data_IF_142437401066
#
_entry.id   IF_142437401066
#
_cell.length_a   1.000
_cell.length_b   1.000
_cell.length_c   1.000
_cell.angle_alpha   90.00
_cell.angle_beta   90.00
_cell.angle_gamma   90.00
#
_symmetry.space_group_name_H-M   'P 1'
#
loop_
_entity.id
_entity.type
_entity.pdbx_description
1 polymer ?
#
# COMPACT_ATOMS: atom_id res chain seq x y z
N UNK A 1 22.88 -3.03 -2.71
CA UNK A 1 22.09 -3.70 -2.17
C UNK A 1 20.70 -3.61 -1.57
N UNK A 2 20.83 -2.35 -0.93
CA UNK A 2 19.42 -1.69 -0.27
C UNK A 2 18.27 -1.41 -1.32
N UNK A 3 18.91 -1.13 -2.99
CA UNK A 3 17.96 -0.89 -3.64
C UNK A 3 17.15 -2.28 -4.17
N UNK A 4 17.74 -3.57 -3.99
CA UNK A 4 16.92 -4.45 -4.57
C UNK A 4 16.03 -4.65 -2.69
N UNK A 5 16.22 -4.62 -1.91
CA UNK A 5 14.93 -4.40 -0.39
C UNK A 5 13.87 -3.76 -0.81
N UNK A 6 14.33 -2.09 -1.72
CA UNK A 6 13.36 -1.41 -2.13
C UNK A 6 12.62 -1.87 -3.00
N UNK A 7 13.38 -2.69 -4.44
CA UNK A 7 11.98 -3.47 -5.51
C UNK A 7 11.16 -4.44 -4.88
N UNK A 8 11.81 -5.69 -3.90
CA UNK A 8 10.98 -6.03 -3.30
C UNK A 8 9.75 -5.33 -2.58
N UNK A 9 10.01 -4.48 -1.33
CA UNK A 9 8.84 -4.37 -1.07
C UNK A 9 8.07 -3.62 -1.80
N UNK A 10 8.38 -2.52 -2.92
CA UNK A 10 7.49 -2.25 -3.42
C UNK A 10 6.47 -3.11 -4.59
N UNK A 11 7.20 -4.21 -4.75
CA UNK A 11 6.57 -5.89 -5.35
C UNK A 11 5.68 -6.07 -4.54
N UNK A 12 6.19 -6.09 -3.48
CA UNK A 12 4.89 -6.84 -2.00
C UNK A 12 4.08 -5.99 -1.52
N UNK A 13 4.07 -4.70 -1.78
CA UNK A 13 3.39 -3.81 -1.58
C UNK A 13 2.50 -4.11 -2.39
N UNK A 14 2.65 -3.85 -3.17
CA UNK A 14 2.00 -3.70 -5.07
C UNK A 14 0.94 -4.97 -5.33
N UNK A 15 1.29 -6.21 -4.70
CA UNK A 15 0.89 -7.67 -5.32
C UNK A 15 -0.27 -7.78 -4.20
N UNK A 16 -0.24 -7.36 -2.58
CA UNK A 16 -0.93 -7.24 -1.71
C UNK A 16 -1.98 -6.11 -2.13
N UNK A 17 -1.51 -4.85 -2.19
CA UNK A 17 -2.82 -4.35 -3.23
C UNK A 17 -3.73 -4.86 -4.53
N UNK A 18 -3.26 -5.70 -4.89
CA UNK A 18 -3.79 -6.37 -6.17
C UNK A 18 -4.52 -7.45 -5.90
N UNK A 19 -4.13 -8.06 -5.29
CA UNK A 19 -5.21 -9.05 -4.22
C UNK A 19 -6.03 -8.29 -3.55
N UNK A 20 -6.24 -7.57 -2.58
CA UNK A 20 -7.03 -7.32 -2.17
C UNK A 20 -8.12 -6.16 -3.10
N UNK A 21 -7.51 -5.56 -4.15
CA UNK A 21 -8.38 -5.03 -5.43
C UNK A 21 -8.97 -5.84 -6.10
N UNK A 22 -8.63 -7.40 -6.03
CA UNK A 22 -9.59 -8.32 -6.88
C UNK A 22 -10.94 -9.43 -6.18
N UNK A 23 -10.18 -9.17 -4.54
CA UNK A 23 -11.35 -9.78 -3.36
C UNK A 23 -12.36 -8.64 -3.28
N UNK A 24 -11.79 -7.28 -3.20
CA UNK A 24 -13.36 -6.49 -3.42
C UNK A 24 -13.98 -5.94 -4.93
N UNK A 25 -13.99 -6.51 -5.69
CA UNK A 25 -14.53 -6.69 -6.56
C UNK A 25 -15.63 -6.71 -6.66
N UNK A 26 -16.60 -7.73 -6.04
CA UNK A 26 -17.96 -7.56 -6.16
C UNK A 26 -18.35 -6.57 -5.09
N UNK A 27 -17.91 -5.87 -4.01
CA UNK A 27 -18.37 -4.86 -3.33
C UNK A 27 -17.86 -4.30 -4.32
N UNK A 28 -17.55 -3.97 -4.92
CA UNK A 28 -17.10 -2.13 -6.32
C UNK A 28 -18.32 -2.51 -7.23
N UNK A 29 -18.47 -3.90 -8.16
CA UNK A 29 -19.20 -3.80 -8.76
C UNK A 29 -20.99 -3.05 -7.97
N UNK A 30 -21.17 -3.75 -6.86
CA UNK A 30 -22.31 -3.30 -6.57
C UNK A 30 -22.84 -2.18 -5.80
N UNK A 31 -21.66 -1.29 -5.23
CA UNK A 31 -21.53 0.16 -5.28
C UNK A 31 -21.63 0.72 -6.37
N UNK A 32 -20.93 0.20 -7.44
CA UNK A 32 -21.15 0.80 -8.85
C UNK A 32 -22.77 0.88 -9.54
N UNK A 33 -23.53 -0.49 -9.02
CA UNK A 33 -24.68 -0.68 -9.74
C UNK A 33 -25.82 -0.11 -8.55
N UNK A 34 -24.96 0.48 -7.22
CA UNK A 34 -25.45 1.71 -6.61
C UNK A 34 -25.71 2.90 -7.48
N UNK A 35 -24.65 3.90 -8.22
CA UNK A 35 -24.66 4.54 -8.48
C UNK A 35 -23.49 5.38 -8.16
N UNK A 36 -22.35 4.36 -7.40
CA UNK A 36 -21.17 5.05 -6.99
C UNK A 36 -20.23 4.96 -8.42
N UNK A 37 -19.44 6.39 -8.43
CA UNK A 37 -18.54 6.98 -9.79
C UNK A 37 -17.21 6.16 -9.77
N UNK A 38 -16.74 5.71 -10.26
CA UNK A 38 -15.78 5.42 -10.94
C UNK A 38 -14.42 5.84 -10.01
N UNK A 39 -14.45 7.36 -10.18
CA UNK A 39 -13.50 8.47 -10.02
C UNK A 39 -13.59 8.45 -8.13
N UNK A 40 -15.19 8.50 -7.86
CA UNK A 40 -15.37 8.15 -6.30
C UNK A 40 -14.27 6.86 -5.44
N UNK A 41 -14.79 5.83 -6.27
CA UNK A 41 -14.11 4.47 -6.08
C UNK A 41 -12.91 4.37 -5.64
N UNK A 42 -11.95 4.63 -7.19
CA UNK A 42 -10.49 4.78 -7.36
C UNK A 42 -9.98 5.74 -6.04
N UNK A 43 -10.59 7.15 -6.12
CA UNK A 43 -10.09 8.27 -4.68
C UNK A 43 -10.15 7.24 -2.92
N UNK A 44 -11.62 6.60 -3.06
CA UNK A 44 -11.84 5.84 -1.48
C UNK A 44 -10.48 4.59 -1.50
N UNK A 45 -10.41 3.82 -2.70
CA UNK A 45 -9.22 3.12 -2.62
C UNK A 45 -8.00 3.65 -2.23
N UNK A 46 -7.61 4.16 -2.87
CA UNK A 46 -6.59 5.40 -3.05
C UNK A 46 -6.03 5.65 -1.60
N UNK A 47 -7.09 6.12 -0.63
CA UNK A 47 -7.14 7.16 0.52
C UNK A 47 -6.86 6.01 1.86
N UNK A 48 -7.89 4.88 1.35
CA UNK A 48 -7.71 3.61 2.34
C UNK A 48 -6.17 3.23 1.92
N UNK A 49 -5.06 3.10 0.91
CA UNK A 49 -3.92 2.48 0.36
C UNK A 49 -2.76 3.35 1.61
N UNK A 50 -3.49 4.70 1.43
CA UNK A 50 -2.49 6.09 1.63
C UNK A 50 -2.20 5.82 3.59
N UNK A 51 -3.58 5.14 3.59
CA UNK A 51 -3.77 4.93 5.54
C UNK A 51 -2.75 4.22 5.83
N UNK A 52 -3.47 3.17 5.38
CA UNK A 52 -2.49 1.56 5.20
C UNK A 52 -0.81 1.75 5.53
N UNK A 53 -0.49 2.55 4.24
CA UNK A 53 0.87 2.83 4.03
C UNK A 53 1.55 3.40 4.91
N UNK A 54 0.85 5.12 5.19
CA UNK A 54 1.53 5.38 6.47
C UNK A 54 1.19 4.90 7.68
N UNK A 55 0.53 4.57 7.96
CA UNK A 55 -0.11 3.70 9.53
C UNK A 55 0.92 2.41 9.31
N UNK A 56 1.23 1.56 8.44
CA UNK A 56 2.22 0.34 8.71
C UNK A 56 3.80 1.24 8.26
N UNK A 57 4.05 2.58 7.63
CA UNK A 57 5.34 2.60 7.85
C UNK A 57 5.81 3.14 8.95
N UNK A 58 5.32 3.81 9.42
CA UNK A 58 4.84 4.11 11.05
C UNK A 58 5.39 3.56 11.70
N UNK A 59 4.53 2.64 12.15
CA UNK A 59 4.73 1.66 12.85
C UNK A 59 5.93 1.00 12.62
N UNK A 60 6.24 0.27 11.11
CA UNK A 60 7.44 -0.38 11.13
C UNK A 60 9.00 0.25 11.84
N UNK A 61 8.92 1.97 10.96
CA UNK A 61 10.03 2.57 11.16
C UNK A 61 10.01 2.75 12.72
N UNK A 62 8.71 3.23 13.27
CA UNK A 62 8.81 3.24 14.81
C UNK A 62 9.54 2.54 16.09
N UNK A 63 9.46 1.28 14.86
CA UNK A 63 10.30 -0.34 15.65
C UNK A 63 11.24 -0.66 15.15
N UNK A 64 11.85 -0.08 14.02
CA UNK A 64 13.36 -0.08 13.97
C UNK A 64 14.15 0.86 14.30
N UNK A 65 13.70 1.89 14.48
CA UNK A 65 14.01 3.18 15.21
C UNK A 65 14.43 3.00 16.87
N UNK A 66 13.63 2.55 17.22
CA UNK A 66 13.22 1.58 18.94
C UNK A 66 14.74 0.92 19.08
N UNK A 67 14.09 -0.21 18.38
CA UNK A 67 15.43 -1.32 18.11
C UNK A 67 16.67 -0.84 17.42
N UNK A 68 16.97 0.18 16.88
CA UNK A 68 18.13 0.80 16.71
C UNK A 68 18.62 1.87 18.09
N UNK A 69 17.73 1.96 18.47
CA UNK A 69 18.21 2.86 20.21
C UNK A 69 18.25 1.85 21.06
N UNK A 70 17.61 0.95 21.49
CA UNK A 70 18.10 0.08 22.17
C UNK A 70 19.75 -0.76 21.71
N UNK A 71 19.99 -0.91 20.82
CA UNK A 71 21.30 -1.21 20.55
C UNK A 71 22.14 -0.29 20.14
N UNK A 72 22.38 0.76 20.42
CA UNK A 72 23.22 1.85 20.27
C UNK A 72 24.28 2.01 21.30
N UNK A 73 25.38 2.12 20.69
CA UNK A 73 26.48 1.77 21.60
C UNK A 73 26.90 0.56 22.03
N UNK A 74 26.74 -1.09 21.54
CA UNK A 74 27.28 -1.97 21.21
C UNK A 74 28.57 -2.21 20.46
N UNK A 75 28.78 -3.26 20.00
CA UNK A 75 29.71 -3.50 19.44
C UNK A 75 29.90 -3.25 18.00
N UNK A 76 28.18 -3.19 17.45
CA UNK A 76 28.06 -3.31 16.22
C UNK A 76 27.69 -2.00 15.56
N UNK A 77 28.65 -2.18 14.64
CA UNK A 77 29.37 -0.78 13.63
C UNK A 77 27.88 -0.16 12.96
N UNK A 78 26.73 0.60 13.85
CA UNK A 78 25.58 0.89 13.29
C UNK A 78 25.66 2.54 13.40
N UNK A 79 24.78 3.26 12.71
CA UNK A 79 24.40 5.01 12.92
C UNK A 79 23.06 5.10 12.55
N UNK A 80 22.38 5.46 13.65
CA UNK A 80 20.80 5.99 14.10
C UNK A 80 21.49 7.53 13.83
N UNK A 81 20.07 7.83 12.72
CA UNK A 81 20.12 9.60 12.54
C UNK A 81 18.98 9.13 11.36
N UNK A 82 18.63 10.46 11.65
CA UNK A 82 17.01 11.08 11.00
C UNK A 82 17.33 10.32 9.60
N UNK A 83 18.04 11.06 9.05
CA UNK A 83 18.62 10.89 7.49
C UNK A 83 18.35 9.20 7.31
N UNK A 84 19.06 8.26 8.24
CA UNK A 84 19.04 6.98 7.56
C UNK A 84 18.09 6.03 8.28
N UNK A 85 16.51 7.12 9.12
CA UNK A 85 15.45 6.42 9.52
C UNK A 85 14.55 6.97 8.03
N UNK A 86 14.24 8.07 7.97
CA UNK A 86 13.37 8.85 7.04
C UNK A 86 13.41 8.49 5.75
N UNK A 87 14.71 8.57 5.16
CA UNK A 87 14.84 8.58 4.04
C UNK A 87 13.96 7.14 3.34
N UNK A 88 14.32 6.18 3.98
CA UNK A 88 13.87 4.98 3.64
C UNK A 88 12.52 5.12 3.61
N UNK A 89 11.70 5.32 5.00
CA UNK A 89 10.60 5.30 5.06
C UNK A 89 9.83 6.34 3.69
N UNK A 90 10.22 7.55 3.64
CA UNK A 90 9.84 8.16 2.57
C UNK A 90 9.66 7.60 1.04
N UNK A 91 10.93 6.98 0.95
CA UNK A 91 10.99 6.22 -0.11
C UNK A 91 10.20 5.03 -0.56
N UNK A 92 10.12 4.00 0.86
CA UNK A 92 8.61 3.05 0.92
C UNK A 92 7.65 3.21 0.32
N UNK A 93 7.15 4.62 1.50
CA UNK A 93 5.86 5.10 1.23
C UNK A 93 5.41 5.70 -0.32
N UNK A 94 6.36 6.45 -1.16
CA UNK A 94 6.13 6.65 -2.34
C UNK A 94 6.11 5.12 -3.32
N UNK A 95 6.78 4.57 -2.99
CA UNK A 95 7.29 2.97 -3.84
C UNK A 95 5.80 2.39 -3.51
N UNK A 96 5.48 2.43 -2.23
CA UNK A 96 4.33 1.55 -2.17
C UNK A 96 2.71 2.19 -2.81
N UNK A 97 2.84 3.61 -2.61
CA UNK A 97 1.47 4.24 -2.90
C UNK A 97 1.77 4.16 -4.47
N UNK A 98 2.99 4.37 -5.82
CA UNK A 98 2.80 4.08 -6.79
C UNK A 98 2.22 2.27 -7.09
N UNK A 99 2.85 1.39 -6.28
CA UNK A 99 2.10 0.14 -6.57
C UNK A 99 0.55 -0.01 -5.97
N UNK A 100 0.44 0.67 -5.43
CA UNK A 100 -1.22 0.72 -4.81
C UNK A 100 -2.03 1.33 -6.00
N UNK A 101 -1.72 2.53 -6.27
CA UNK A 101 -2.42 2.89 -7.34
C UNK A 101 -2.80 2.51 -8.72
N UNK A 102 -0.99 1.79 -9.27
CA UNK A 102 -1.36 0.47 -10.21
C UNK A 102 -2.39 -0.32 -10.20
N UNK A 103 -1.93 -1.14 -8.95
CA UNK A 103 -3.13 -2.15 -8.63
C UNK A 103 -4.54 -1.92 -8.15
N UNK A 104 -4.87 -0.50 -7.78
CA UNK A 104 -6.51 -0.31 -7.82
C UNK A 104 -7.43 0.28 -8.97
N UNK A 105 -5.88 0.45 -9.97
CA UNK A 105 -6.52 0.65 -11.24
C UNK A 105 -7.51 -0.14 -11.85
N UNK A 106 -7.15 -1.11 -11.39
CA UNK A 106 -8.31 -2.50 -12.14
C UNK A 106 -9.71 -1.99 -11.73
N UNK A 107 -10.12 -1.65 -10.67
CA UNK A 107 -11.43 -0.96 -10.23
C UNK A 107 -12.11 -0.49 -11.30
N UNK A 108 -11.24 0.22 -12.40
CA UNK A 108 -11.93 0.85 -13.79
C UNK A 108 -12.93 -0.41 -14.56
N UNK A 109 -12.18 -1.39 -14.79
CA UNK A 109 -12.57 -2.64 -15.66
C UNK A 109 -13.86 -3.65 -14.45
N UNK A 110 -14.17 -2.90 -13.25
CA UNK A 110 -15.13 -4.06 -12.56
C UNK A 110 -16.92 -2.92 -13.48
N UNK A 111 -17.32 -4.44 -13.46
CA UNK A 111 -18.66 -3.78 -14.58
C UNK A 111 -20.01 -4.19 -13.69
N UNK A 112 -20.65 -3.09 -13.36
CA UNK A 112 -21.49 -3.39 -12.08
C UNK A 112 -22.99 -4.19 -12.74
N UNK A 113 -22.68 -4.98 -13.75
CA UNK A 113 -24.12 -6.08 -14.34
C UNK A 113 -23.50 -7.47 -13.86
N UNK A 114 -22.52 -7.32 -13.22
CA UNK A 114 -21.85 -8.70 -12.02
C UNK A 114 -22.63 -8.75 -10.89
N UNK A 115 -23.19 -7.82 -10.39
CA UNK A 115 -23.34 -7.82 -9.09
C UNK A 115 -25.21 -7.99 -9.31
N UNK A 116 -25.56 -7.07 -10.87
CA UNK A 116 -26.83 -8.08 -10.71
C UNK A 116 -27.61 -9.31 -11.49
N UNK A 117 -26.49 -9.90 -11.13
CA UNK A 117 -27.32 -11.22 -11.26
C UNK A 117 -26.72 -10.93 -13.65
N UNK A 118 -25.68 -10.90 -13.90
CA UNK A 118 -25.29 -10.80 -15.17
C UNK A 118 -26.03 -12.74 -16.13
N UNK A 119 -27.19 -12.51 -16.23
CA UNK A 119 -27.78 -13.65 -17.14
C UNK A 119 -27.18 -15.08 -16.40
N UNK A 120 -27.77 -15.57 -15.42
CA UNK A 120 -28.40 -16.83 -14.95
C UNK A 120 -29.02 -16.52 -13.57
#
# INVERSE_FOLDING_TARGET
MRGFLFAISALVIGAFFTVWTIQRSGDVAVLKALGATTAGLLKDALGQAVVLLAGGSLVGTGLAAGVGAALAGSAVPFVLTPATVLVPAAVMVLLGALGAALAIRRITSVDPLTALGSTR
#
